data_IF_565580460391
#
_entry.id   IF_565580460391
#
_cell.length_a   1.000
_cell.length_b   1.000
_cell.length_c   1.000
_cell.angle_alpha   90.00
_cell.angle_beta   90.00
_cell.angle_gamma   90.00
#
_symmetry.space_group_name_H-M   'P 1'
#
loop_
_entity.id
_entity.type
_entity.pdbx_description
1 polymer ?
#
# COMPACT_ATOMS: atom_id res chain seq x y z
N UNK A 1 -20.72 3.81 -7.86
CA UNK A 1 -19.74 4.09 -6.55
C UNK A 1 -19.47 3.47 -4.90
N UNK A 2 -20.34 3.61 -4.47
CA UNK A 2 -20.31 2.72 -3.19
C UNK A 2 -19.03 1.71 -3.16
N UNK A 3 -18.99 0.40 -3.91
CA UNK A 3 -18.50 -0.51 -4.36
C UNK A 3 -17.48 -0.14 -4.69
N UNK A 4 -16.83 0.88 -5.14
CA UNK A 4 -15.60 1.57 -5.58
C UNK A 4 -15.18 1.82 -4.08
N UNK A 5 -15.56 2.58 -3.46
CA UNK A 5 -15.15 3.54 -1.89
C UNK A 5 -14.89 2.10 -1.58
N UNK A 6 -16.00 1.15 -1.09
CA UNK A 6 -15.13 -0.14 -0.62
C UNK A 6 -14.04 -1.27 -0.84
N UNK A 7 -13.66 -0.86 -2.22
CA UNK A 7 -12.42 -1.78 -2.99
C UNK A 7 -11.63 -0.91 -2.58
N UNK A 8 -11.64 0.39 -2.66
CA UNK A 8 -10.02 0.89 -2.59
C UNK A 8 -9.87 0.75 -0.80
N UNK A 9 -11.41 0.84 0.09
CA UNK A 9 -10.50 0.77 1.68
C UNK A 9 -9.84 -0.52 1.99
N UNK A 10 -10.67 -1.43 0.99
CA UNK A 10 -10.16 -2.91 1.12
C UNK A 10 -8.56 -2.88 0.98
N UNK A 11 -8.12 -2.08 -0.14
CA UNK A 11 -6.53 -2.01 -1.04
C UNK A 11 -5.64 -2.11 0.47
N UNK A 12 -6.04 -1.46 1.88
CA UNK A 12 -5.18 -1.39 2.87
C UNK A 12 -4.81 -2.63 3.26
N UNK A 13 -3.65 -3.04 3.23
CA UNK A 13 -3.00 -3.81 3.92
C UNK A 13 -2.58 -4.29 5.36
N UNK A 14 -3.79 -4.86 6.16
CA UNK A 14 -3.58 -5.24 7.51
C UNK A 14 -2.91 -6.03 8.24
N UNK A 15 -1.62 -6.11 8.80
CA UNK A 15 -0.65 -7.25 8.67
C UNK A 15 -1.63 -7.97 10.42
N UNK A 16 -3.02 -7.92 10.25
CA UNK A 16 -3.41 -9.08 11.18
C UNK A 16 -2.98 -10.25 11.38
N UNK A 17 -2.18 -10.93 10.93
CA UNK A 17 -1.79 -12.25 10.86
C UNK A 17 -0.19 -11.96 11.71
N UNK A 18 0.64 -10.89 11.44
CA UNK A 18 1.37 -10.79 12.71
C UNK A 18 0.83 -10.45 14.04
N UNK A 19 -0.06 -9.58 14.31
CA UNK A 19 -0.62 -8.92 15.38
C UNK A 19 -1.17 -10.25 15.96
N UNK A 20 -1.82 -11.37 15.45
CA UNK A 20 -2.33 -12.52 16.02
C UNK A 20 -1.76 -13.43 16.60
N UNK A 21 -0.48 -13.63 15.64
CA UNK A 21 1.04 -14.14 16.48
C UNK A 21 1.82 -13.33 17.92
N UNK A 22 1.46 -12.32 17.86
CA UNK A 22 2.02 -11.55 18.83
C UNK A 22 1.15 -12.15 20.13
N UNK A 23 -0.57 -12.08 20.02
CA UNK A 23 -1.55 -12.63 21.15
C UNK A 23 -0.73 -13.21 21.93
N UNK A 24 -1.23 -14.84 20.54
CA UNK A 24 -0.69 -15.93 20.96
C UNK A 24 0.20 -15.92 21.86
N UNK A 25 1.52 -15.42 21.21
CA UNK A 25 3.11 -15.61 21.90
C UNK A 25 2.21 -14.49 23.50
N UNK A 26 1.66 -13.51 23.18
CA UNK A 26 1.61 -12.78 24.64
C UNK A 26 0.89 -13.47 25.81
N UNK A 27 -0.57 -14.95 25.18
CA UNK A 27 -0.96 -15.75 26.23
C UNK A 27 -0.25 -17.08 26.53
N UNK A 28 0.80 -17.22 25.58
CA UNK A 28 1.48 -18.29 26.11
C UNK A 28 2.36 -17.58 27.01
N UNK A 29 3.32 -17.17 27.06
CA UNK A 29 4.23 -16.11 28.28
C UNK A 29 3.52 -16.10 29.06
N UNK A 30 1.91 -15.59 29.60
CA UNK A 30 1.57 -15.42 30.31
C UNK A 30 1.48 -16.58 31.37
N UNK A 31 0.66 -17.95 30.42
CA UNK A 31 0.47 -19.03 30.59
C UNK A 31 1.45 -19.63 31.76
N UNK A 32 2.86 -19.58 31.53
CA UNK A 32 4.06 -20.14 31.37
C UNK A 32 4.76 -18.73 32.78
N UNK A 33 4.02 -17.68 32.86
CA UNK A 33 4.34 -16.83 33.99
C UNK A 33 3.61 -17.64 35.18
N UNK A 34 2.48 -17.76 35.34
CA UNK A 34 1.22 -18.23 36.55
C UNK A 34 2.30 -19.28 37.73
N UNK A 35 3.22 -20.27 36.35
CA UNK A 35 3.44 -21.52 37.31
C UNK A 35 4.83 -21.66 37.89
N UNK A 36 5.61 -20.39 37.73
CA UNK A 36 7.33 -20.56 37.90
C UNK A 36 7.67 -19.67 38.75
N UNK A 37 8.90 -19.79 39.54
CA UNK A 37 9.69 -19.29 40.70
C UNK A 37 9.81 -17.52 39.74
N UNK A 38 10.24 -17.65 38.29
CA UNK A 38 10.62 -16.77 37.88
C UNK A 38 9.53 -16.03 36.92
N UNK A 39 7.93 -16.71 37.15
CA UNK A 39 7.26 -16.11 36.56
C UNK A 39 6.83 -14.26 36.38
N UNK A 40 7.86 -13.71 37.01
CA UNK A 40 7.60 -12.06 36.50
C UNK A 40 8.13 -11.63 35.53
N UNK A 41 9.46 -12.20 34.59
CA UNK A 41 9.69 -12.51 33.87
C UNK A 41 8.86 -12.58 32.33
N UNK A 42 8.38 -13.46 32.84
CA UNK A 42 7.21 -14.45 31.67
C UNK A 42 5.97 -13.51 31.08
N UNK A 43 5.45 -12.36 32.61
CA UNK A 43 4.42 -11.88 32.81
C UNK A 43 5.09 -10.48 32.19
N UNK A 44 6.24 -10.25 32.51
CA UNK A 44 6.47 -8.36 31.68
C UNK A 44 6.85 -8.38 30.00
N UNK A 45 7.29 -9.79 29.37
CA UNK A 45 7.46 -10.29 28.21
C UNK A 45 5.98 -10.22 27.72
N UNK A 46 4.88 -10.86 27.88
CA UNK A 46 3.74 -11.13 27.57
C UNK A 46 3.13 -9.64 27.51
N UNK A 47 3.08 -9.14 28.42
CA UNK A 47 3.14 -7.54 28.86
C UNK A 47 3.24 -6.56 27.16
N UNK A 48 4.75 -6.90 26.84
CA UNK A 48 5.07 -6.11 25.95
C UNK A 48 5.08 -6.80 24.25
N UNK A 49 4.44 -8.30 24.13
CA UNK A 49 3.68 -8.58 23.14
C UNK A 49 2.47 -8.26 22.98
N UNK A 50 1.87 -8.15 24.19
CA UNK A 50 0.67 -7.50 23.86
C UNK A 50 0.18 -6.25 23.89
N UNK A 51 1.21 -5.35 23.76
CA UNK A 51 0.78 -4.14 23.72
C UNK A 51 1.56 -3.53 22.44
N UNK A 52 2.41 -4.58 21.66
CA UNK A 52 3.18 -3.82 20.27
C UNK A 52 1.64 -4.61 19.47
N UNK A 53 1.08 -5.90 19.73
CA UNK A 53 -0.42 -6.44 19.03
C UNK A 53 -1.34 -4.88 19.03
N UNK A 54 -1.65 -4.75 20.19
CA UNK A 54 -2.55 -3.43 20.30
C UNK A 54 -1.87 -2.31 18.95
N UNK A 55 -0.86 -1.90 19.26
CA UNK A 55 -0.39 -0.62 18.73
C UNK A 55 -0.76 -0.95 16.88
N UNK A 56 -0.36 -2.32 16.57
CA UNK A 56 -0.61 -2.93 15.22
C UNK A 56 -1.97 -2.85 15.03
N UNK A 57 -3.11 -3.03 15.56
CA UNK A 57 -4.23 -2.88 15.66
C UNK A 57 -4.67 -1.36 15.38
N UNK A 58 -4.15 -1.23 16.32
CA UNK A 58 -4.41 0.97 15.87
C UNK A 58 -4.17 1.58 15.10
N UNK A 59 -2.73 1.20 14.57
CA UNK A 59 -2.27 1.89 13.22
C UNK A 59 -3.13 1.48 11.95
N UNK A 60 -3.48 0.17 11.68
CA UNK A 60 -4.14 -0.50 10.79
C UNK A 60 -5.76 0.31 10.88
N UNK A 61 -6.57 0.54 12.26
CA UNK A 61 -7.44 1.28 12.53
C UNK A 61 -7.64 2.62 11.55
N UNK A 62 -6.35 3.00 12.46
CA UNK A 62 -6.03 4.64 12.00
C UNK A 62 -6.01 4.90 10.39
N UNK A 63 -5.28 4.16 9.38
CA UNK A 63 -4.93 3.63 8.26
C UNK A 63 -6.38 3.88 7.47
N UNK A 64 -7.33 2.73 7.77
CA UNK A 64 -8.61 2.88 7.12
C UNK A 64 -9.28 4.33 7.40
N UNK A 65 -9.37 4.90 8.46
CA UNK A 65 -10.41 5.45 8.71
C UNK A 65 -9.68 6.98 7.69
N UNK A 66 -8.50 7.09 7.62
CA UNK A 66 -7.91 8.27 6.85
C UNK A 66 -7.89 8.09 5.40
N UNK A 67 -8.49 7.01 4.91
CA UNK A 67 -8.55 6.28 3.46
C UNK A 67 -9.91 6.46 3.52
N UNK A 68 -10.99 6.87 4.44
CA UNK A 68 -12.54 7.15 4.33
C UNK A 68 -12.82 8.58 4.22
N UNK A 69 -11.76 9.21 5.12
CA UNK A 69 -12.05 10.71 4.83
C UNK A 69 -10.98 11.27 3.64
N UNK A 70 -10.13 10.69 3.19
CA UNK A 70 -9.70 11.19 2.07
C UNK A 70 -10.57 10.93 0.82
N UNK A 71 -11.50 9.69 1.19
CA UNK A 71 -12.57 9.50 -0.04
C UNK A 71 -13.31 10.40 -0.38
N UNK A 72 -14.19 10.87 1.19
CA UNK A 72 -15.05 12.19 1.56
C UNK A 72 -14.71 13.25 1.03
N UNK A 73 -13.90 13.70 1.24
CA UNK A 73 -13.32 15.01 0.74
C UNK A 73 -13.27 15.10 -0.59
N UNK A 74 -12.90 13.70 -1.50
CA UNK A 74 -12.85 13.67 -3.03
C UNK A 74 -14.50 13.67 -3.48
N UNK A 75 -14.82 13.02 -2.83
CA UNK A 75 -16.46 13.25 -2.78
C UNK A 75 -17.04 14.59 -3.02
N UNK A 76 -16.98 15.23 -1.67
CA UNK A 76 -17.59 16.63 -1.73
C UNK A 76 -16.73 17.44 -2.72
N UNK A 77 -15.60 17.29 -3.12
CA UNK A 77 -15.02 18.38 -4.32
C UNK A 77 -15.17 17.79 -5.34
N UNK A 78 -16.05 16.55 -5.92
CA UNK A 78 -16.01 16.10 -6.75
C UNK A 78 -14.98 15.10 -7.79
N UNK A 79 -13.86 15.66 -7.21
CA UNK A 79 -12.46 14.45 -8.18
C UNK A 79 -13.34 13.51 -7.91
N UNK A 80 -13.79 12.60 -7.01
CA UNK A 80 -13.74 10.88 -6.59
C UNK A 80 -14.86 10.91 -8.21
N UNK A 81 -15.31 11.42 -8.73
CA UNK A 81 -16.14 10.71 -10.12
C UNK A 81 -15.18 10.99 -10.84
N UNK A 82 -14.26 11.65 -11.00
CA UNK A 82 -13.11 11.90 -12.00
C UNK A 82 -12.51 10.01 -12.14
N UNK A 83 -11.91 9.41 -10.63
CA UNK A 83 -11.22 8.65 -10.37
C UNK A 83 -12.34 7.91 -10.34
N UNK A 84 -13.01 7.34 -10.54
CA UNK A 84 -14.50 6.18 -10.33
C UNK A 84 -14.64 5.90 -11.65
N UNK A 85 -14.50 7.15 -13.05
CA UNK A 85 -14.81 6.68 -14.10
C UNK A 85 -13.36 6.06 -15.06
N UNK A 86 -11.68 6.60 -14.12
CA UNK A 86 -10.87 5.74 -15.21
C UNK A 86 -10.89 4.87 -14.58
N UNK A 87 -10.86 4.47 -12.92
CA UNK A 87 -11.53 3.05 -12.98
C UNK A 87 -12.52 1.96 -13.20
N UNK A 88 -13.03 2.53 -14.34
CA UNK A 88 -14.39 2.06 -14.02
C UNK A 88 -14.31 1.29 -15.86
N UNK A 89 -13.61 1.28 -16.39
CA UNK A 89 -12.60 0.03 -17.36
C UNK A 89 -12.49 -1.04 -17.37
N UNK A 90 -12.19 -2.29 -18.06
CA UNK A 90 -12.20 -3.43 -18.02
C UNK A 90 -10.76 -3.54 -17.91
N UNK A 91 -9.67 -3.11 -17.97
CA UNK A 91 -8.04 -2.85 -17.87
C UNK A 91 -7.71 -2.43 -16.75
N UNK A 92 -8.76 -1.81 -15.89
CA UNK A 92 -8.15 -1.07 -14.55
C UNK A 92 -7.49 -2.57 -13.27
N UNK A 93 -6.76 -2.27 -13.02
CA UNK A 93 -6.24 -2.96 -12.08
C UNK A 93 -6.25 -2.74 -9.97
N UNK A 94 -6.42 -3.83 -9.44
CA UNK A 94 -5.96 -3.55 -8.22
C UNK A 94 -5.30 -4.38 -7.70
N UNK A 95 -4.07 -4.62 -7.12
CA UNK A 95 -3.48 -5.20 -6.53
C UNK A 95 -2.91 -5.11 -5.20
N UNK A 96 -4.04 -5.75 -4.24
CA UNK A 96 -4.02 -5.45 -2.82
C UNK A 96 -2.54 -6.02 -2.51
N UNK A 97 -1.86 -6.99 -2.66
CA UNK A 97 -0.07 -8.08 -2.52
C UNK A 97 0.53 -6.64 -2.95
N UNK A 98 0.92 -5.78 -3.67
CA UNK A 98 1.66 -4.77 -3.92
C UNK A 98 1.22 -3.37 -3.31
N UNK A 99 -0.12 -3.33 -3.04
CA UNK A 99 -0.66 -2.25 -2.30
C UNK A 99 -1.05 -0.89 -3.35
N UNK A 100 -1.06 -1.04 -5.12
CA UNK A 100 -1.29 -0.04 -5.49
C UNK A 100 -2.32 -0.58 -6.72
N UNK A 101 -2.93 0.22 -7.25
CA UNK A 101 -4.13 0.11 -8.20
C UNK A 101 -4.17 1.08 -9.25
N UNK A 102 -3.98 0.70 -10.40
CA UNK A 102 -4.07 1.77 -11.09
C UNK A 102 -5.52 1.38 -12.59
N UNK A 103 -5.36 2.87 -13.15
CA UNK A 103 -6.41 2.67 -14.38
C UNK A 103 -6.00 3.49 -15.61
N UNK A 104 -6.29 4.09 -16.33
CA UNK A 104 -5.79 4.77 -17.72
C UNK A 104 -5.12 5.83 -17.35
N UNK A 105 -5.20 6.70 -16.41
CA UNK A 105 -4.90 7.72 -16.05
C UNK A 105 -3.94 7.83 -14.79
N UNK A 106 -4.88 7.48 -13.72
CA UNK A 106 -4.14 7.64 -12.33
C UNK A 106 -3.72 6.06 -11.68
N UNK A 107 -2.62 6.18 -10.80
CA UNK A 107 -2.20 5.39 -10.51
C UNK A 107 -2.54 5.66 -8.59
N UNK A 108 -2.92 5.42 -8.04
CA UNK A 108 -3.03 4.88 -6.65
C UNK A 108 -1.78 4.17 -5.43
N UNK A 109 -1.01 4.77 -5.07
CA UNK A 109 -0.13 4.39 -4.05
C UNK A 109 -0.71 3.95 -2.58
N UNK A 110 -1.19 2.76 -2.17
CA UNK A 110 -1.54 2.66 -0.40
C UNK A 110 -0.37 2.55 0.38
N UNK A 111 0.94 1.75 -0.06
CA UNK A 111 1.98 1.60 0.57
C UNK A 111 2.67 2.99 1.44
N UNK A 112 3.33 4.41 0.35
CA UNK A 112 3.62 5.49 1.19
C UNK A 112 2.87 6.16 1.61
N UNK A 113 1.59 6.04 1.58
CA UNK A 113 1.00 7.28 1.73
C UNK A 113 0.43 7.24 3.76
N UNK A 114 1.14 8.35 4.33
CA UNK A 114 0.93 8.58 5.71
C UNK A 114 -0.39 9.10 5.87
N UNK A 115 -1.30 9.21 4.88
CA UNK A 115 -2.07 9.93 5.05
C UNK A 115 -3.99 9.29 4.18
N UNK A 116 -3.90 8.25 3.58
CA UNK A 116 -4.57 7.73 3.06
C UNK A 116 -4.08 6.98 1.71
N UNK A 117 -4.27 7.37 0.68
CA UNK A 117 -3.65 6.89 -0.71
C UNK A 117 -3.25 8.23 -1.66
N UNK A 118 -1.72 8.01 -1.60
CA UNK A 118 -1.29 8.99 -3.28
C UNK A 118 -2.08 8.80 -4.02
N UNK A 119 -1.72 9.74 -5.04
CA UNK A 119 -2.98 9.81 -6.33
C UNK A 119 -1.66 10.31 -7.23
N UNK A 120 -1.55 9.70 -8.49
CA UNK A 120 -0.33 9.89 -9.21
C UNK A 120 -1.24 10.14 -10.82
N UNK A 121 -0.47 11.01 -11.49
CA UNK A 121 -1.30 11.37 -12.83
C UNK A 121 -0.26 10.51 -13.80
N UNK A 122 -0.61 9.31 -14.26
CA UNK A 122 0.18 8.23 -15.35
C UNK A 122 0.83 9.37 -16.89
N UNK A 123 0.16 10.36 -17.15
CA UNK A 123 0.33 11.43 -17.58
C UNK A 123 1.63 12.27 -17.77
N UNK A 124 2.33 11.82 -16.72
CA UNK A 124 3.21 13.24 -16.50
C UNK A 124 4.11 12.09 -16.08
N UNK A 125 4.46 10.93 -16.13
CA UNK A 125 5.52 9.90 -15.88
C UNK A 125 5.29 9.42 -17.43
N UNK A 126 7.09 9.96 -17.84
CA UNK A 126 7.89 9.52 -18.77
C UNK A 126 8.52 8.28 -18.58
N UNK A 127 8.89 7.36 -17.71
CA UNK A 127 9.46 6.43 -17.28
C UNK A 127 9.20 5.63 -16.14
N UNK A 128 8.78 3.89 -16.57
CA UNK A 128 8.51 2.92 -15.83
C UNK A 128 9.46 1.73 -15.52
N UNK A 129 10.29 1.73 -14.17
CA UNK A 129 10.98 0.91 -13.99
C UNK A 129 10.96 -0.10 -13.01
N UNK A 130 12.46 -0.94 -12.52
CA UNK A 130 11.64 -1.91 -11.59
C UNK A 130 13.10 -0.58 -10.65
N UNK A 131 13.12 -1.44 -9.74
CA UNK A 131 14.39 -0.11 -8.53
C UNK A 131 14.34 -1.12 -6.91
N UNK A 132 15.41 -0.97 -6.63
CA UNK A 132 15.79 -1.54 -5.60
C UNK A 132 16.88 -1.09 -4.66
N UNK A 133 16.66 0.30 -5.45
CA UNK A 133 17.63 1.76 -4.32
C UNK A 133 16.64 2.40 -3.89
N UNK A 134 17.22 2.67 -2.41
CA UNK A 134 16.35 3.67 -1.75
C UNK A 134 17.92 4.74 -1.41
N UNK A 135 17.37 5.71 -1.52
CA UNK A 135 18.15 7.39 -0.85
C UNK A 135 20.02 6.79 -1.65
N UNK A 136 19.97 5.87 -2.40
CA UNK A 136 21.67 5.35 -3.22
C UNK A 136 22.04 4.26 -2.43
N UNK A 137 20.95 3.30 -1.62
CA UNK A 137 21.44 2.15 -1.16
C UNK A 137 20.24 1.17 -1.07
N UNK A 138 20.95 0.25 -1.44
CA UNK A 138 20.74 -1.43 -2.15
C UNK A 138 19.90 -1.71 -0.76
N UNK A 139 18.70 -2.08 -1.40
CA UNK A 139 17.04 -2.46 -0.55
C UNK A 139 17.12 -4.33 -1.02
N UNK A 140 16.69 -5.04 0.25
CA UNK A 140 15.86 -6.50 -0.31
C UNK A 140 14.71 -6.31 -1.23
N UNK A 141 13.83 -4.96 -0.83
CA UNK A 141 13.05 -5.29 -1.40
C UNK A 141 12.88 -3.98 -2.77
N UNK A 142 12.09 -5.03 -3.82
CA UNK A 142 12.23 -4.53 -5.19
C UNK A 142 10.52 -3.39 -5.04
N UNK A 143 10.80 -2.00 -5.73
CA UNK A 143 9.63 -1.03 -6.00
C UNK A 143 9.12 -1.20 -7.36
N UNK A 144 8.04 -0.22 -7.78
CA UNK A 144 8.12 0.32 -8.74
C UNK A 144 8.96 2.03 -9.16
N UNK A 145 9.69 1.94 -9.68
CA UNK A 145 9.62 3.40 -9.82
C UNK A 145 9.42 4.29 -10.93
N UNK A 146 8.55 5.43 -10.67
CA UNK A 146 7.99 6.45 -11.76
C UNK A 146 8.64 7.47 -11.84
N UNK A 147 9.47 7.90 -13.05
CA UNK A 147 9.92 8.68 -13.16
C UNK A 147 9.30 10.11 -14.20
N UNK A 148 9.07 11.42 -13.56
CA UNK A 148 8.59 12.42 -14.40
C UNK A 148 10.00 13.16 -15.39
N UNK A 149 8.76 13.54 -16.43
CA UNK A 149 9.98 14.44 -17.42
C UNK A 149 11.00 14.95 -16.41
N UNK A 150 10.43 16.23 -15.45
CA UNK A 150 12.09 16.36 -14.56
C UNK A 150 13.11 15.84 -14.23
N UNK A 151 13.15 14.02 -14.22
CA UNK A 151 13.72 13.58 -13.69
C UNK A 151 13.67 13.08 -12.30
N UNK A 152 12.59 13.56 -11.47
CA UNK A 152 11.71 13.47 -10.34
C UNK A 152 11.45 11.75 -10.56
N UNK A 153 11.37 10.99 -9.09
CA UNK A 153 11.50 9.57 -8.86
C UNK A 153 10.60 9.99 -7.70
N UNK A 154 9.32 8.54 -8.25
CA UNK A 154 8.32 8.16 -7.41
C UNK A 154 8.86 6.84 -6.73
N UNK A 155 8.78 6.08 -5.68
CA UNK A 155 8.60 4.72 -5.38
C UNK A 155 7.33 4.55 -5.16
N UNK A 156 6.43 3.02 -5.70
CA UNK A 156 5.42 2.78 -5.68
C UNK A 156 5.42 1.22 -5.74
N UNK A 157 4.41 1.02 -4.68
CA UNK A 157 3.99 -0.74 -4.44
C UNK A 157 5.48 -1.29 -4.34
N UNK A 158 5.54 -2.41 -3.80
CA UNK A 158 6.72 -2.81 -3.10
C UNK A 158 6.44 -4.92 -3.25
N UNK A 159 7.58 -5.44 -3.49
CA UNK A 159 7.47 -6.90 -3.55
C UNK A 159 8.72 -7.23 -2.92
N UNK A 160 9.08 -7.98 -2.27
CA UNK A 160 10.16 -8.98 -1.94
C UNK A 160 11.11 -9.51 -2.61
N UNK A 161 10.56 -10.03 -3.70
CA UNK A 161 11.51 -10.63 -5.36
C UNK A 161 10.69 -10.68 -6.50
N UNK A 162 11.10 -10.20 -7.32
CA UNK A 162 10.93 -10.16 -8.58
C UNK A 162 9.58 -11.65 -9.18
N UNK A 163 8.14 -10.95 -9.52
CA UNK A 163 7.04 -12.25 -9.78
C UNK A 163 7.15 -11.39 -10.93
N UNK A 164 6.19 -12.94 -11.55
CA UNK A 164 5.27 -12.75 -13.03
C UNK A 164 4.56 -11.16 -13.20
N UNK A 165 3.61 -11.67 -12.18
CA UNK A 165 2.21 -10.74 -11.60
C UNK A 165 2.84 -9.30 -11.29
N UNK A 166 3.76 -9.39 -10.33
CA UNK A 166 4.45 -7.49 -10.15
C UNK A 166 5.42 -7.69 -11.59
N UNK A 167 6.03 -8.14 -12.50
CA UNK A 167 7.04 -7.85 -14.03
C UNK A 167 5.55 -7.29 -14.75
N UNK A 168 4.41 -8.03 -15.00
CA UNK A 168 3.31 -8.20 -15.33
C UNK A 168 2.55 -6.49 -14.99
N UNK A 169 2.87 -6.35 -14.18
CA UNK A 169 2.24 -5.29 -13.48
C UNK A 169 3.13 -3.98 -14.04
N UNK A 170 4.31 -4.08 -13.80
CA UNK A 170 5.36 -2.52 -14.52
C UNK A 170 5.22 -2.60 -16.34
N UNK A 171 5.10 -3.59 -16.25
CA UNK A 171 4.74 -4.04 -18.18
C UNK A 171 3.39 -2.97 -18.82
N UNK A 172 2.29 -3.57 -17.84
CA UNK A 172 1.16 -2.61 -18.03
C UNK A 172 1.30 -1.37 -17.78
N UNK A 173 1.88 -1.01 -17.05
CA UNK A 173 2.26 0.46 -16.45
C UNK A 173 3.11 1.62 -17.84
N UNK A 174 4.37 0.94 -18.29
CA UNK A 174 4.94 1.04 -19.18
C UNK A 174 3.98 1.22 -20.57
N UNK A 175 3.16 0.42 -20.69
CA UNK A 175 2.39 0.32 -21.73
C UNK A 175 1.76 1.94 -21.83
N UNK A 176 0.54 2.04 -20.89
CA UNK A 176 0.12 3.01 -20.18
C UNK A 176 0.80 4.20 -20.19
N UNK A 177 1.60 4.40 -19.79
CA UNK A 177 2.69 6.03 -19.90
C UNK A 177 2.77 5.85 -21.57
N UNK A 178 3.34 4.93 -22.43
CA UNK A 178 3.43 5.26 -23.71
C UNK A 178 2.47 5.74 -24.62
N UNK A 179 1.23 4.97 -24.34
CA UNK A 179 0.24 5.55 -25.02
C UNK A 179 -0.30 7.17 -24.57
N UNK A 180 0.06 7.33 -23.24
CA UNK A 180 -0.59 8.98 -22.96
C UNK A 180 0.90 9.97 -23.54
N UNK A 181 1.83 9.58 -23.24
CA UNK A 181 3.16 10.26 -23.93
C UNK A 181 2.52 10.21 -25.43
N UNK A 182 2.32 9.61 -26.05
CA UNK A 182 2.02 9.73 -27.70
C UNK A 182 1.76 10.63 -28.59
N UNK A 183 0.29 10.78 -27.13
CA UNK A 183 -0.62 11.83 -27.81
C UNK A 183 -0.16 12.88 -27.21
N UNK A 184 0.78 13.09 -26.33
CA UNK A 184 1.26 15.35 -26.63
C UNK A 184 2.36 15.58 -27.97
N UNK A 185 2.47 14.38 -28.93
CA UNK A 185 3.35 14.93 -30.13
C UNK A 185 2.75 15.14 -31.35
N UNK A 186 1.65 15.36 -31.33
CA UNK A 186 0.68 15.31 -32.82
C UNK A 186 0.28 17.18 -32.48
#
# INVERSE_FOLDING_TARGET
MEKFKKKLVEMCKVNVKAAVVFIILALFLALLGIGDSEGDVYLLAAGIFAFVAILMFGTAGTKKKRIKAQLREMEEEGSLQILYNDFSYTGAKFSKKYQVAYGRRYLLDFAAAKEGFRIMDLQEIHNVFCCNMVDGEPQETIYIALETADGSRTLVGSAAKMTEEFSGMIANLKQITRLNGGAQWQ
#
